data_IF_984883386243
#
_entry.id   IF_984883386243
#
_cell.length_a   1.000
_cell.length_b   1.000
_cell.length_c   1.000
_cell.angle_alpha   90.00
_cell.angle_beta   90.00
_cell.angle_gamma   90.00
#
_symmetry.space_group_name_H-M   'P 1'
#
loop_
_entity.id
_entity.type
_entity.pdbx_description
1 polymer ?
#
# COMPACT_ATOMS: atom_id res chain seq x y z
N UNK A 1 11.06 2.77 -17.85
CA UNK A 1 10.33 1.45 -17.05
C UNK A 1 8.75 0.77 -17.47
N UNK A 2 8.59 1.18 -18.89
CA UNK A 2 7.18 0.34 -19.06
C UNK A 2 7.48 -0.90 -20.02
N UNK A 3 8.16 -1.73 -21.20
CA UNK A 3 7.91 -2.66 -21.78
C UNK A 3 8.22 -4.10 -21.08
N UNK A 4 9.40 -4.11 -20.37
CA UNK A 4 9.74 -5.59 -20.03
C UNK A 4 8.60 -6.64 -18.69
N UNK A 5 7.72 -5.34 -18.23
CA UNK A 5 7.38 -6.41 -16.91
C UNK A 5 6.09 -6.52 -17.68
N UNK A 6 5.53 -6.17 -18.24
CA UNK A 6 4.12 -6.35 -18.89
C UNK A 6 3.74 -7.93 -19.28
N UNK A 7 5.11 -8.54 -19.81
CA UNK A 7 5.21 -10.01 -20.22
C UNK A 7 4.43 -10.76 -19.00
N UNK A 8 5.47 -10.91 -17.81
CA UNK A 8 5.81 -11.26 -16.45
C UNK A 8 4.45 -11.19 -15.72
N UNK A 9 3.54 -10.03 -15.74
CA UNK A 9 2.47 -9.84 -14.77
C UNK A 9 1.48 -11.14 -15.52
N UNK A 10 0.88 -11.60 -14.49
CA UNK A 10 -0.45 -12.51 -14.35
C UNK A 10 -1.63 -11.36 -14.26
N UNK A 11 -1.75 -11.36 -15.84
CA UNK A 11 -2.87 -10.78 -15.98
C UNK A 11 -3.82 -10.63 -15.63
N UNK A 12 -4.22 -12.21 -15.03
CA UNK A 12 -5.27 -13.11 -14.12
C UNK A 12 -5.35 -12.79 -13.03
N UNK A 13 -4.44 -13.15 -12.25
CA UNK A 13 -4.03 -12.14 -10.51
C UNK A 13 -4.65 -10.74 -10.66
N UNK A 14 -3.95 -10.01 -11.71
CA UNK A 14 -4.20 -8.40 -11.43
C UNK A 14 -5.97 -7.86 -11.53
N UNK A 15 -6.16 -8.68 -12.82
CA UNK A 15 -7.83 -8.37 -12.82
C UNK A 15 -9.14 -9.03 -11.18
N UNK A 16 -8.01 -10.00 -10.62
CA UNK A 16 -8.96 -10.37 -9.52
C UNK A 16 -9.16 -9.62 -8.52
N UNK A 17 -7.19 -9.03 -8.46
CA UNK A 17 -7.21 -8.29 -7.51
C UNK A 17 -7.83 -6.97 -7.43
N UNK A 18 -7.76 -6.55 -8.91
CA UNK A 18 -8.64 -4.79 -9.19
C UNK A 18 -10.09 -4.73 -8.83
N UNK A 19 -10.75 -6.09 -9.29
CA UNK A 19 -11.84 -6.47 -8.95
C UNK A 19 -12.51 -6.38 -7.29
N UNK A 20 -11.75 -6.46 -6.32
CA UNK A 20 -11.69 -6.66 -4.93
C UNK A 20 -11.18 -5.44 -4.55
N UNK A 21 -10.77 -4.52 -5.53
CA UNK A 21 -10.03 -3.13 -4.82
C UNK A 21 -11.21 -2.31 -5.13
N UNK A 22 -11.61 -1.86 -6.55
CA UNK A 22 -12.92 -1.41 -6.46
C UNK A 22 -14.05 -0.99 -5.73
N UNK A 23 -14.04 -2.54 -5.28
CA UNK A 23 -15.35 -2.83 -4.10
C UNK A 23 -14.46 -2.18 -2.88
N UNK A 24 -13.22 -2.67 -2.24
CA UNK A 24 -12.80 -1.95 -1.04
C UNK A 24 -12.62 -0.29 -0.90
N UNK A 25 -12.15 0.43 -2.41
CA UNK A 25 -11.48 1.28 -1.78
C UNK A 25 -12.93 2.28 -1.68
N UNK A 26 -14.25 2.36 -1.66
CA UNK A 26 -15.20 3.14 -1.62
C UNK A 26 -15.25 2.98 0.12
N UNK A 27 -15.21 2.07 0.28
CA UNK A 27 -15.33 1.01 1.87
C UNK A 27 -14.30 2.17 2.60
N UNK A 28 -13.26 2.05 1.72
CA UNK A 28 -11.91 2.51 2.68
C UNK A 28 -12.20 3.92 2.50
N UNK A 29 -12.62 4.77 1.99
CA UNK A 29 -12.96 6.19 1.39
C UNK A 29 -13.88 6.67 2.71
N UNK A 30 -15.26 5.57 2.67
CA UNK A 30 -16.28 6.17 3.63
C UNK A 30 -15.82 6.07 4.77
N UNK A 31 -15.05 4.91 5.58
CA UNK A 31 -14.36 5.39 6.81
C UNK A 31 -13.41 6.44 6.86
N UNK A 32 -12.76 6.88 5.96
CA UNK A 32 -11.82 7.90 5.87
C UNK A 32 -12.85 9.93 5.88
N UNK A 33 -14.00 9.18 5.46
CA UNK A 33 -14.72 10.28 5.61
C UNK A 33 -15.37 10.50 7.32
N UNK A 34 -15.95 9.47 7.82
CA UNK A 34 -17.05 9.05 9.25
C UNK A 34 -15.26 8.79 10.42
N UNK A 35 -14.39 8.46 10.26
CA UNK A 35 -14.05 8.22 11.35
C UNK A 35 -12.94 9.61 11.46
N UNK A 36 -12.70 9.89 12.94
CA UNK A 36 -11.74 11.15 13.22
C UNK A 36 -10.45 10.73 13.16
N UNK A 37 -9.63 11.93 12.92
CA UNK A 37 -8.42 11.86 12.40
C UNK A 37 -7.42 11.48 13.52
N UNK A 38 -7.79 11.43 14.69
CA UNK A 38 -7.27 10.81 15.90
C UNK A 38 -7.36 9.12 15.73
N UNK A 39 -8.73 8.73 15.87
CA UNK A 39 -8.67 7.24 15.74
C UNK A 39 -8.46 6.65 14.21
N UNK A 40 -8.45 7.35 12.82
CA UNK A 40 -7.83 7.15 11.70
C UNK A 40 -6.54 6.52 12.02
N UNK A 41 -5.75 8.02 12.40
CA UNK A 41 -4.15 7.57 12.45
C UNK A 41 -3.90 6.27 14.01
N UNK A 42 -4.32 5.72 14.80
CA UNK A 42 -4.64 4.61 15.35
C UNK A 42 -4.74 3.49 14.93
N UNK A 43 -5.37 3.67 14.27
CA UNK A 43 -5.75 2.62 13.02
C UNK A 43 -4.79 2.16 12.21
N UNK A 44 -3.99 3.01 11.36
CA UNK A 44 -3.32 2.94 10.16
C UNK A 44 -2.05 2.31 11.15
N UNK A 45 -1.54 2.95 12.51
CA UNK A 45 -0.35 2.89 13.15
C UNK A 45 -0.57 0.90 13.85
N UNK A 46 -1.60 0.53 14.08
CA UNK A 46 -2.14 -0.68 14.56
C UNK A 46 -2.23 -1.90 13.16
N UNK A 47 -2.38 -1.47 11.91
CA UNK A 47 -2.67 -1.82 10.95
C UNK A 47 -1.29 -2.05 10.52
N UNK A 48 -0.16 -0.92 10.46
CA UNK A 48 1.49 -1.18 9.94
C UNK A 48 1.57 -1.67 10.65
N UNK A 49 1.96 -1.88 12.05
CA UNK A 49 2.54 -3.20 13.27
C UNK A 49 1.69 -4.21 12.99
N UNK A 50 0.78 -4.96 12.51
CA UNK A 50 0.31 -6.09 12.24
C UNK A 50 0.56 -6.18 10.75
N UNK A 51 1.01 -5.69 9.82
CA UNK A 51 1.61 -6.22 8.63
C UNK A 51 3.18 -6.64 8.60
N UNK A 52 3.65 -5.25 9.38
CA UNK A 52 5.04 -5.55 9.43
C UNK A 52 5.38 -7.06 10.04
N UNK A 53 5.07 -7.46 11.32
CA UNK A 53 5.12 -8.37 12.21
C UNK A 53 4.74 -9.11 10.91
N UNK A 54 3.62 -9.57 10.59
CA UNK A 54 3.52 -11.06 9.55
C UNK A 54 4.45 -10.99 8.01
N UNK A 55 4.78 -9.90 7.61
CA UNK A 55 5.16 -10.00 6.26
C UNK A 55 6.96 -10.79 7.09
N UNK A 56 7.49 -10.14 8.10
CA UNK A 56 8.84 -10.63 9.13
C UNK A 56 8.51 -11.74 9.57
N UNK A 57 7.60 -12.35 9.59
CA UNK A 57 7.47 -14.07 9.49
C UNK A 57 7.60 -14.94 8.70
N UNK A 58 7.22 -14.30 7.66
CA UNK A 58 8.23 -14.75 6.09
C UNK A 58 7.29 -16.48 5.90
N UNK A 59 5.86 -16.22 6.53
CA UNK A 59 5.16 -17.47 6.26
C UNK A 59 4.74 -18.11 4.82
N UNK A 60 5.46 -19.21 3.76
CA UNK A 60 5.14 -19.64 3.09
C UNK A 60 4.05 -20.54 2.59
N UNK A 61 2.89 -20.34 2.06
CA UNK A 61 1.99 -21.21 2.31
C UNK A 61 1.29 -20.89 0.48
N UNK A 62 1.54 -21.92 -0.39
CA UNK A 62 1.20 -21.93 -2.01
C UNK A 62 -0.43 -22.87 -1.86
N UNK A 63 -0.87 -23.10 -0.37
CA UNK A 63 -2.42 -23.79 -0.71
C UNK A 63 -3.10 -22.43 -0.50
N UNK A 64 -2.64 -21.37 -0.23
CA UNK A 64 -3.33 -19.80 -0.34
C UNK A 64 -3.72 -19.15 -1.40
N UNK A 65 -3.25 -20.29 -2.64
CA UNK A 65 -3.78 -19.63 -4.41
C UNK A 65 -5.15 -20.25 -4.42
N UNK A 66 -5.85 -20.23 -4.26
CA UNK A 66 -7.56 -19.85 -4.58
C UNK A 66 -7.97 -18.44 -5.08
N UNK A 67 -8.62 -18.22 -6.23
CA UNK A 67 -9.80 -16.89 -6.77
C UNK A 67 -9.97 -16.58 -5.53
N UNK A 68 -10.79 -17.17 -4.68
CA UNK A 68 -11.24 -16.58 -2.75
C UNK A 68 -10.10 -15.47 -2.49
N UNK A 69 -9.22 -16.22 -2.22
CA UNK A 69 -8.05 -15.38 -1.32
C UNK A 69 -7.45 -14.39 -2.19
N UNK A 70 -7.52 -14.26 -3.47
CA UNK A 70 -7.16 -12.88 -4.64
C UNK A 70 -7.82 -11.81 -4.14
N UNK A 71 -9.33 -12.40 -4.55
CA UNK A 71 -10.25 -11.25 -4.20
C UNK A 71 -10.38 -10.50 -2.91
N UNK A 72 -10.71 -11.72 -1.86
CA UNK A 72 -10.35 -10.76 -0.64
C UNK A 72 -9.19 -10.09 -0.24
N UNK A 73 -8.12 -10.64 -0.70
CA UNK A 73 -6.95 -9.47 -0.80
C UNK A 73 -6.78 -8.07 -1.17
N UNK A 74 -7.53 -8.07 -2.72
CA UNK A 74 -7.82 -7.01 -3.38
C UNK A 74 -8.83 -6.34 -2.31
N UNK A 75 -9.67 -6.37 -1.77
CA UNK A 75 -10.87 -5.81 -0.92
C UNK A 75 -9.96 -5.14 0.20
N UNK A 76 -9.56 -6.00 1.00
CA UNK A 76 -8.18 -5.45 2.10
C UNK A 76 -7.21 -4.16 1.38
N UNK A 77 -6.94 -4.80 0.48
CA UNK A 77 -5.96 -3.65 0.30
C UNK A 77 -6.64 -2.65 -0.56
N UNK A 78 -8.32 -2.49 -0.90
CA UNK A 78 -8.71 -1.62 -1.80
C UNK A 78 -9.24 -0.63 -0.64
N UNK A 79 -9.32 -1.10 0.68
CA UNK A 79 -9.99 -0.69 1.78
C UNK A 79 -9.07 0.45 2.31
N UNK A 80 -7.49 -0.56 2.52
CA UNK A 80 -6.48 0.16 3.08
C UNK A 80 -5.39 1.02 2.06
N UNK A 81 -6.29 1.06 1.38
CA UNK A 81 -5.39 1.40 0.02
C UNK A 81 -6.33 3.52 0.32
N UNK A 82 -7.70 3.34 0.43
CA UNK A 82 -8.64 4.46 0.48
C UNK A 82 -8.63 5.20 1.73
N UNK A 83 -8.59 4.11 2.67
CA UNK A 83 -8.09 4.91 4.18
C UNK A 83 -6.80 5.73 4.72
N UNK A 84 -5.69 4.78 4.18
CA UNK A 84 -4.38 5.32 4.46
C UNK A 84 -3.48 4.61 3.22
N UNK A 85 -3.41 5.05 2.42
CA UNK A 85 -2.91 4.71 1.11
C UNK A 85 -1.58 3.21 1.16
N UNK A 86 -1.93 2.99 2.13
CA UNK A 86 -0.96 1.14 2.06
C UNK A 86 -1.30 0.35 1.71
N UNK A 87 -2.18 -0.03 0.54
CA UNK A 87 -2.69 -0.91 -0.16
C UNK A 87 -1.90 -2.00 -0.66
N UNK A 88 -0.50 -1.88 -0.89
CA UNK A 88 0.67 -3.35 -1.14
C UNK A 88 1.03 -3.55 -0.13
N UNK A 89 0.78 -3.33 1.33
CA UNK A 89 1.12 -4.43 2.15
C UNK A 89 0.40 -5.63 1.86
N UNK A 90 -0.96 -5.99 1.97
CA UNK A 90 -1.92 -6.87 1.95
C UNK A 90 -1.51 -7.47 0.95
N UNK A 91 -1.45 -6.84 -0.64
CA UNK A 91 -0.77 -6.89 -1.80
C UNK A 91 0.78 -7.85 -1.51
N UNK A 92 1.77 -6.91 -1.09
CA UNK A 92 2.94 -7.50 -1.39
C UNK A 92 3.29 -9.08 0.20
N UNK A 93 2.41 -9.27 1.19
CA UNK A 93 1.46 -9.96 1.94
C UNK A 93 1.63 -11.65 0.93
N UNK A 94 0.60 -11.10 0.27
CA UNK A 94 -0.11 -12.36 -0.65
C UNK A 94 1.14 -12.53 -1.79
N UNK A 95 1.83 -12.36 -2.71
CA UNK A 95 2.46 -12.57 -3.58
C UNK A 95 3.98 -12.87 -2.19
N UNK A 96 4.57 -12.68 -1.05
CA UNK A 96 5.16 -13.64 -0.70
C UNK A 96 4.97 -14.69 -0.22
N UNK A 97 3.80 -15.16 0.35
CA UNK A 97 3.11 -16.32 0.89
C UNK A 97 2.99 -17.36 -0.97
N UNK A 98 2.55 -16.40 -1.86
CA UNK A 98 2.46 -17.52 -3.39
C UNK A 98 3.92 -17.44 -3.75
N UNK A 99 4.79 -17.24 -3.16
CA UNK A 99 6.66 -17.43 -3.85
C UNK A 99 6.82 -16.55 -5.41
N UNK A 100 6.09 -15.68 -5.51
CA UNK A 100 6.42 -15.36 -6.44
C UNK A 100 7.91 -14.21 -7.02
N UNK A 101 8.24 -14.09 -7.57
CA UNK A 101 9.85 -13.70 -8.49
C UNK A 101 10.23 -12.05 -7.86
N UNK A 102 11.06 -11.50 -6.78
CA UNK A 102 10.75 -10.06 -6.69
C UNK A 102 11.06 -9.32 -7.46
N UNK A 103 11.35 -9.52 -8.52
CA UNK A 103 11.05 -8.42 -9.27
C UNK A 103 9.82 -8.25 -10.41
N UNK A 104 8.80 -9.34 -10.25
CA UNK A 104 7.40 -9.14 -10.48
C UNK A 104 6.78 -8.36 -9.53
N UNK A 105 7.07 -9.01 -8.25
CA UNK A 105 6.17 -8.17 -7.51
C UNK A 105 6.16 -6.78 -7.14
N UNK A 106 7.37 -6.09 -7.28
CA UNK A 106 7.70 -4.70 -7.20
C UNK A 106 6.75 -4.10 -8.49
N UNK A 107 7.32 -4.47 -9.89
CA UNK A 107 6.35 -4.05 -11.11
C UNK A 107 5.10 -4.30 -11.06
N UNK A 108 4.56 -5.60 -10.59
CA UNK A 108 2.91 -5.41 -10.51
C UNK A 108 2.44 -4.56 -9.53
N UNK A 109 2.88 -4.43 -8.14
CA UNK A 109 2.81 -3.34 -7.36
C UNK A 109 2.80 -1.99 -7.52
N UNK A 110 4.20 -1.66 -8.33
CA UNK A 110 3.74 -0.32 -9.34
C UNK A 110 2.57 -0.13 -10.07
N UNK A 111 2.34 -0.68 -11.01
CA UNK A 111 1.40 -0.56 -11.97
C UNK A 111 -0.18 -0.78 -11.06
N UNK A 112 -0.34 -1.36 -10.19
CA UNK A 112 -1.66 -1.56 -9.05
C UNK A 112 -1.57 -0.33 -8.48
N UNK A 113 -0.17 0.16 -7.88
CA UNK A 113 -0.66 1.52 -7.13
C UNK A 113 -0.88 2.80 -8.12
N UNK A 114 0.08 2.32 -9.37
CA UNK A 114 -0.57 3.86 -10.19
C UNK A 114 -2.50 3.87 -10.34
N UNK A 115 -2.63 2.94 -10.56
CA UNK A 115 -4.15 2.70 -11.33
C UNK A 115 -5.14 2.43 -9.94
N UNK A 116 -4.83 2.41 -8.99
CA UNK A 116 -5.71 2.42 -7.50
C UNK A 116 -5.50 4.12 -7.19
N UNK A 117 -4.62 4.73 -7.00
CA UNK A 117 -4.30 6.09 -7.03
C UNK A 117 -5.14 6.57 -7.32
N UNK A 118 -5.01 6.41 -8.85
CA UNK A 118 -6.08 6.98 -10.19
C UNK A 118 -7.71 7.11 -9.41
N UNK A 119 -7.74 5.77 -9.50
CA UNK A 119 -9.18 5.51 -9.15
C UNK A 119 -9.50 6.72 -7.70
N UNK A 120 -8.61 6.23 -6.43
CA UNK A 120 -8.94 6.58 -5.35
C UNK A 120 -8.96 8.39 -5.67
N UNK A 121 -8.16 8.80 -6.25
CA UNK A 121 -8.57 10.32 -7.19
C UNK A 121 -9.63 10.75 -7.41
N UNK A 122 -9.88 10.02 -8.25
CA UNK A 122 -11.01 10.16 -8.63
C UNK A 122 -12.71 10.15 -7.72
N UNK A 123 -12.00 9.09 -6.43
CA UNK A 123 -13.24 8.76 -5.91
C UNK A 123 -13.43 10.22 -4.78
N UNK A 124 -12.34 10.53 -4.36
CA UNK A 124 -12.09 11.71 -3.60
C UNK A 124 -12.13 12.92 -3.88
N UNK A 125 -12.23 13.24 -5.44
CA UNK A 125 -12.70 14.21 -6.01
C UNK A 125 -14.37 14.38 -6.52
N UNK A 126 -15.25 13.05 -6.67
CA UNK A 126 -16.28 13.07 -6.38
C UNK A 126 -17.06 13.17 -5.05
N UNK A 127 -16.35 13.20 -4.10
CA UNK A 127 -16.32 13.17 -2.73
C UNK A 127 -16.79 13.95 -1.80
N UNK A 128 -15.53 15.02 -2.62
CA UNK A 128 -16.06 16.51 -2.54
C UNK A 128 -14.53 16.52 -1.16
N UNK A 129 -13.74 15.76 -0.83
CA UNK A 129 -12.75 16.11 -0.38
C UNK A 129 -11.63 16.65 -0.58
N UNK A 130 -11.58 16.64 -2.02
CA UNK A 130 -10.35 17.86 -2.89
C UNK A 130 -10.72 19.25 -2.77
N UNK A 131 -10.46 19.82 -2.20
CA UNK A 131 -10.76 21.09 -3.01
C UNK A 131 -9.86 21.71 -3.34
N UNK A 132 -9.90 23.24 -4.18
CA UNK A 132 -8.54 24.13 -5.10
C UNK A 132 -7.36 24.60 -4.01
N UNK A 133 -8.02 24.60 -2.57
CA UNK A 133 -6.39 24.67 -1.74
C UNK A 133 -6.00 23.60 -1.86
N UNK A 134 -6.25 22.20 -1.95
CA UNK A 134 -5.49 21.17 -1.80
C UNK A 134 -4.35 21.13 -3.32
N UNK A 135 -5.24 21.56 -4.67
CA UNK A 135 -4.81 21.44 -5.60
C UNK A 135 -3.44 22.06 -5.68
N UNK A 136 -3.69 23.33 -4.90
CA UNK A 136 -2.22 24.53 -5.17
C UNK A 136 -1.05 24.16 -4.16
N UNK A 137 -1.63 23.23 -3.15
CA UNK A 137 -0.84 22.32 -2.46
C UNK A 137 0.31 21.29 -2.86
N UNK A 138 -0.71 20.39 -3.91
CA UNK A 138 -0.18 19.00 -4.05
C UNK A 138 0.88 19.93 -5.27
N UNK A 139 0.91 20.89 -6.17
CA UNK A 139 1.84 21.19 -7.39
C UNK A 139 2.96 20.94 -7.19
N UNK A 140 3.30 21.88 -5.99
CA UNK A 140 4.74 21.54 -5.50
C UNK A 140 5.44 20.31 -5.46
N UNK A 141 4.54 19.21 -4.74
CA UNK A 141 4.53 17.58 -4.19
C UNK A 141 5.15 17.02 -5.45
N UNK A 142 4.75 17.57 -6.49
CA UNK A 142 4.59 16.58 -7.95
C UNK A 142 6.64 16.32 -8.34
N UNK A 143 6.71 17.73 -8.20
CA UNK A 143 8.24 18.07 -8.48
C UNK A 143 8.71 17.02 -7.35
N UNK A 144 8.84 17.07 -6.37
CA UNK A 144 9.91 16.51 -5.28
C UNK A 144 9.31 14.84 -5.26
N UNK A 145 8.32 14.51 -5.39
CA UNK A 145 8.07 12.86 -5.83
C UNK A 145 8.70 12.25 -6.14
N UNK A 146 9.18 12.56 -7.56
CA UNK A 146 10.03 12.03 -8.81
C UNK A 146 11.36 12.01 -7.99
N UNK A 147 12.18 13.12 -6.86
CA UNK A 147 13.03 13.24 -6.52
C UNK A 147 13.31 11.82 -5.81
N UNK A 148 12.50 12.38 -4.66
CA UNK A 148 12.64 11.18 -3.60
C UNK A 148 12.50 9.24 -4.20
N UNK A 149 12.10 9.87 -5.19
CA UNK A 149 12.10 8.03 -5.94
C UNK A 149 13.05 7.70 -6.38
N UNK A 150 13.98 8.49 -6.94
CA UNK A 150 15.20 8.50 -8.16
C UNK A 150 15.93 8.03 -7.05
N UNK A 151 15.93 9.14 -5.63
CA UNK A 151 17.20 8.47 -4.24
C UNK A 151 16.63 7.23 -3.77
N UNK A 152 15.57 7.28 -3.63
CA UNK A 152 15.02 6.05 -3.09
C UNK A 152 15.83 4.61 -3.84
N UNK A 153 15.59 4.49 -5.31
CA UNK A 153 15.96 3.68 -5.62
C UNK A 153 17.53 3.50 -5.74
N UNK A 154 18.08 4.35 -5.86
CA UNK A 154 19.11 4.59 -5.99
C UNK A 154 20.17 3.75 -4.79
N UNK A 155 19.12 4.28 -3.95
CA UNK A 155 20.30 3.45 -2.37
C UNK A 155 19.29 2.19 -2.26
N UNK A 156 18.17 1.57 -3.07
CA UNK A 156 17.57 0.05 -3.22
C UNK A 156 19.09 -0.56 -4.09
N UNK A 157 19.27 -0.14 -4.91
CA UNK A 157 19.96 -1.34 -5.98
C UNK A 157 22.07 -1.24 -4.75
N UNK A 158 21.84 -0.60 -4.08
CA UNK A 158 23.28 -1.30 -3.39
C UNK A 158 23.00 -1.91 -1.98
N UNK A 159 21.97 -2.52 -1.82
CA UNK A 159 21.36 -2.90 -0.41
C UNK A 159 21.19 -4.50 -0.40
N UNK A 160 21.92 -5.42 0.20
CA UNK A 160 21.41 -6.62 0.46
C UNK A 160 20.23 -6.95 1.01
N UNK A 161 19.49 -7.68 0.21
CA UNK A 161 17.74 -8.00 0.16
C UNK A 161 17.40 -8.39 1.38
N UNK A 162 18.18 -9.54 2.47
CA UNK A 162 17.79 -9.87 3.56
C UNK A 162 17.47 -8.79 4.48
N UNK A 163 18.73 -7.49 4.52
CA UNK A 163 19.36 -6.88 5.51
C UNK A 163 18.40 -5.62 5.70
N UNK A 164 18.00 -5.42 4.15
CA UNK A 164 16.98 -3.99 3.60
C UNK A 164 15.37 -4.50 4.68
N UNK A 165 15.26 -5.24 4.35
CA UNK A 165 13.83 -6.24 4.71
C UNK A 165 14.20 -5.68 6.28
N UNK A 166 14.60 -6.59 7.11
CA UNK A 166 14.61 -6.17 8.38
C UNK A 166 14.72 -4.92 8.81
N UNK A 167 15.32 -3.88 7.92
CA UNK A 167 15.75 -2.51 8.89
C UNK A 167 14.07 -1.70 8.55
N UNK A 168 13.82 -1.60 7.43
CA UNK A 168 12.54 -1.35 6.91
C UNK A 168 10.88 -1.68 7.57
N UNK A 169 10.86 -2.43 8.45
CA UNK A 169 10.37 -3.30 8.96
C UNK A 169 10.33 -3.17 10.09
N UNK A 170 11.60 -2.99 11.17
CA UNK A 170 11.95 -2.75 12.21
C UNK A 170 11.57 -1.29 12.54
N UNK A 171 11.73 -0.07 11.45
CA UNK A 171 11.29 1.24 11.54
C UNK A 171 10.07 1.67 11.38
N UNK A 172 9.48 0.27 10.49
CA UNK A 172 7.69 1.21 10.14
C UNK A 172 7.52 0.74 11.78
N UNK A 173 7.82 -0.26 12.44
CA UNK A 173 7.18 -0.74 14.07
C UNK A 173 7.95 0.84 14.55
N UNK A 174 8.67 0.94 15.04
CA UNK A 174 9.39 1.82 15.80
C UNK A 174 8.18 3.51 15.27
N UNK A 175 8.36 3.87 14.23
CA UNK A 175 7.45 4.95 13.62
C UNK A 175 6.34 4.88 14.10
N UNK A 176 5.39 3.84 14.47
CA UNK A 176 3.89 3.53 14.39
C UNK A 176 3.61 3.50 15.90
N UNK A 177 5.24 2.87 16.97
CA UNK A 177 4.72 3.05 18.27
C UNK A 177 5.33 4.26 18.25
N UNK A 178 5.84 4.94 17.91
CA UNK A 178 6.47 6.80 18.23
C UNK A 178 5.14 7.04 17.65
N UNK A 179 3.74 6.84 16.91
CA UNK A 179 2.02 7.54 16.06
C UNK A 179 1.95 7.18 17.63
N UNK A 180 1.58 6.01 17.93
CA UNK A 180 0.39 5.29 19.46
C UNK A 180 1.23 6.46 20.19
N UNK A 181 2.10 6.49 20.79
CA UNK A 181 2.59 7.30 21.66
C UNK A 181 2.67 8.80 21.75
N UNK A 182 2.21 9.58 20.18
CA UNK A 182 2.06 10.65 20.24
C UNK A 182 0.62 10.99 20.14
N UNK A 183 -0.34 9.83 20.00
CA UNK A 183 -1.55 10.58 20.56
C UNK A 183 -2.17 9.77 21.99
N UNK A 184 -1.58 9.25 22.27
CA UNK A 184 -1.63 9.11 23.81
C UNK A 184 -0.85 10.27 24.87
N UNK A 185 -0.16 10.74 24.22
CA UNK A 185 0.00 12.22 25.40
C UNK A 185 -0.43 13.33 24.63
N UNK A 186 -1.30 13.67 24.02
CA UNK A 186 -1.94 14.48 23.03
C UNK A 186 -3.73 14.70 23.81
N UNK A 187 -3.69 13.29 24.50
CA UNK A 187 -4.92 12.91 25.20
C UNK A 187 -5.01 13.46 26.84
#
# INVERSE_FOLDING_TARGET
MAPYIWNKIDWNFFFKLLIGITIGSPIGLYLLKYLSPQTTHLYVCVIIIFFSLLLMKGYSNQKINNDGSKIFTGIISGTLNGLTTLGGMPVALFLLVTSIQPAVIRGSLAALFFLTDVYAFVLSFLGGIVDMITIYRTLPLIIILPIGVYIGDKFFVKSKEALYRKVVFNFLIIISIFGILRITGSI
#
